data_IF_476844078621
#
_entry.id   IF_476844078621
#
_cell.length_a   1.000
_cell.length_b   1.000
_cell.length_c   1.000
_cell.angle_alpha   90.00
_cell.angle_beta   90.00
_cell.angle_gamma   90.00
#
_symmetry.space_group_name_H-M   'P 1'
#
loop_
_entity.id
_entity.type
_entity.pdbx_description
1 polymer ?
#
# COMPACT_ATOMS: atom_id res chain seq x y z
N UNK A 1 -6.83 4.46 -26.66
CA UNK A 1 -6.03 2.72 -26.97
C UNK A 1 -6.26 2.18 -25.12
N UNK A 2 -5.93 3.25 -24.39
CA UNK A 2 -5.84 2.58 -22.71
C UNK A 2 -6.86 2.06 -22.30
N UNK A 3 -8.14 2.25 -22.38
CA UNK A 3 -9.56 2.14 -21.78
C UNK A 3 -9.89 0.55 -22.41
N UNK A 4 -9.70 0.25 -23.32
CA UNK A 4 -10.14 -1.38 -23.99
C UNK A 4 -9.16 -2.02 -23.73
N UNK A 5 -8.04 -2.08 -23.25
CA UNK A 5 -7.18 -3.26 -22.79
C UNK A 5 -7.31 -3.07 -21.55
N UNK A 6 -7.60 -2.03 -20.46
CA UNK A 6 -8.24 -2.34 -19.24
C UNK A 6 -9.07 -3.00 -19.05
N UNK A 7 -10.65 -2.88 -19.72
CA UNK A 7 -11.54 -3.64 -19.36
C UNK A 7 -11.45 -5.01 -20.06
N UNK A 8 -10.55 -5.26 -20.41
CA UNK A 8 -10.27 -6.66 -21.19
C UNK A 8 -9.43 -7.46 -20.00
N UNK A 9 -8.21 -7.41 -19.85
CA UNK A 9 -7.65 -7.53 -18.21
C UNK A 9 -8.77 -8.05 -17.38
N UNK A 10 -9.46 -6.87 -16.85
CA UNK A 10 -10.30 -7.15 -15.82
C UNK A 10 -11.50 -8.17 -16.02
N UNK A 11 -12.18 -8.43 -17.53
CA UNK A 11 -13.06 -9.35 -18.19
C UNK A 11 -11.84 -10.66 -17.35
N UNK A 12 -10.75 -11.16 -17.90
CA UNK A 12 -10.20 -12.40 -18.32
C UNK A 12 -9.60 -12.52 -16.69
N UNK A 13 -9.68 -11.83 -15.62
CA UNK A 13 -9.38 -11.85 -14.18
C UNK A 13 -10.69 -12.39 -13.74
N UNK A 14 -11.70 -11.88 -14.10
CA UNK A 14 -13.12 -12.48 -13.50
C UNK A 14 -13.16 -14.03 -14.15
N UNK A 15 -12.94 -14.04 -15.36
CA UNK A 15 -13.29 -15.58 -15.83
C UNK A 15 -12.21 -16.37 -15.41
N UNK A 16 -10.83 -15.98 -14.84
CA UNK A 16 -10.05 -16.63 -14.29
C UNK A 16 -10.39 -17.26 -13.04
N UNK A 17 -10.92 -16.36 -12.14
CA UNK A 17 -11.49 -16.52 -10.78
C UNK A 17 -12.38 -18.02 -10.81
N UNK A 18 -13.68 -17.85 -11.72
CA UNK A 18 -14.36 -19.07 -11.41
C UNK A 18 -13.38 -20.07 -11.93
N UNK A 19 -12.53 -19.94 -12.35
CA UNK A 19 -11.66 -21.32 -12.92
C UNK A 19 -10.73 -21.35 -11.86
N UNK A 20 -10.46 -20.64 -10.69
CA UNK A 20 -9.89 -21.15 -9.68
C UNK A 20 -10.36 -21.28 -8.38
N UNK A 21 -11.57 -21.19 -8.59
CA UNK A 21 -12.43 -22.08 -7.13
C UNK A 21 -12.65 -23.56 -7.51
N UNK A 22 -11.97 -23.81 -9.07
CA UNK A 22 -12.38 -25.12 -9.09
C UNK A 22 -10.91 -26.36 -8.65
N UNK A 23 -10.06 -25.35 -7.96
CA UNK A 23 -8.34 -25.94 -7.54
C UNK A 23 -8.50 -25.81 -5.99
N UNK A 24 -7.82 -26.45 -5.71
CA UNK A 24 -7.27 -26.90 -3.98
C UNK A 24 -7.22 -25.64 -3.16
N UNK A 25 -6.59 -24.93 -3.39
CA UNK A 25 -6.54 -23.25 -3.39
C UNK A 25 -6.71 -22.02 -4.27
N UNK A 26 -7.66 -21.67 -4.28
CA UNK A 26 -8.75 -20.66 -5.10
C UNK A 26 -7.49 -19.41 -5.56
N UNK A 27 -7.00 -19.11 -4.26
CA UNK A 27 -5.97 -17.69 -4.34
C UNK A 27 -4.80 -17.97 -5.21
N UNK A 28 -4.69 -19.46 -5.03
CA UNK A 28 -3.12 -19.41 -6.10
C UNK A 28 -3.66 -19.38 -7.31
N UNK A 29 -4.56 -20.18 -7.75
CA UNK A 29 -5.00 -20.39 -9.29
C UNK A 29 -5.24 -18.45 -9.67
N UNK A 30 -6.44 -18.06 -8.57
CA UNK A 30 -6.27 -16.62 -9.28
C UNK A 30 -4.71 -15.89 -9.39
N UNK A 31 -4.03 -16.09 -8.88
CA UNK A 31 -2.55 -15.40 -8.95
C UNK A 31 -1.74 -15.97 -10.10
N UNK A 32 -1.96 -17.09 -10.40
CA UNK A 32 -2.09 -17.58 -12.07
C UNK A 32 -2.06 -16.90 -13.12
N UNK A 33 -3.36 -16.51 -12.66
CA UNK A 33 -4.28 -16.00 -13.92
C UNK A 33 -4.43 -14.53 -14.13
N UNK A 34 -3.99 -14.14 -12.74
CA UNK A 34 -3.36 -12.48 -12.79
C UNK A 34 -2.17 -12.44 -14.09
N UNK A 35 -0.91 -13.63 -13.82
CA UNK A 35 0.13 -13.52 -14.20
C UNK A 35 0.14 -13.93 -15.67
N UNK A 36 -0.56 -14.69 -16.18
CA UNK A 36 -0.66 -14.99 -17.70
C UNK A 36 -0.77 -14.43 -18.64
N UNK A 37 -1.41 -12.63 -18.02
CA UNK A 37 -1.84 -11.99 -18.57
C UNK A 37 -0.40 -10.89 -18.66
N UNK A 38 0.45 -11.16 -17.55
CA UNK A 38 1.46 -10.14 -17.50
C UNK A 38 3.24 -10.67 -18.31
N UNK A 39 2.75 -11.69 -18.86
CA UNK A 39 4.36 -12.32 -19.52
C UNK A 39 5.03 -11.89 -20.10
N UNK A 40 5.33 -10.39 -19.79
CA UNK A 40 6.80 -10.19 -20.29
C UNK A 40 7.42 -10.55 -19.34
N UNK A 41 8.64 -10.91 -20.16
CA UNK A 41 10.49 -10.86 -19.55
C UNK A 41 10.96 -9.61 -18.41
N UNK A 42 10.36 -8.66 -18.98
CA UNK A 42 10.90 -7.01 -17.90
C UNK A 42 10.33 -7.53 -16.35
N UNK A 43 8.93 -8.79 -16.30
CA UNK A 43 8.60 -8.40 -14.99
C UNK A 43 8.83 -9.45 -14.04
N UNK A 44 9.57 -10.99 -15.00
CA UNK A 44 9.74 -12.07 -14.30
C UNK A 44 10.11 -12.20 -12.53
N UNK A 45 11.13 -11.51 -12.46
CA UNK A 45 11.88 -11.23 -10.96
C UNK A 45 11.39 -10.43 -10.15
N UNK A 46 10.01 -9.58 -10.83
CA UNK A 46 9.31 -9.08 -9.79
C UNK A 46 8.32 -9.96 -9.22
N UNK A 47 7.56 -10.73 -10.51
CA UNK A 47 6.93 -11.75 -10.06
C UNK A 47 7.40 -12.67 -9.45
N UNK A 48 8.34 -13.41 -9.50
CA UNK A 48 9.49 -14.28 -8.64
C UNK A 48 9.21 -13.73 -7.28
N UNK A 49 9.41 -12.90 -7.15
CA UNK A 49 9.22 -11.87 -5.82
C UNK A 49 8.30 -11.68 -4.54
N UNK A 50 7.24 -11.14 -5.86
CA UNK A 50 6.19 -11.23 -5.19
C UNK A 50 5.29 -12.49 -4.55
N UNK A 51 5.74 -13.65 -5.72
CA UNK A 51 5.30 -15.14 -5.39
C UNK A 51 5.55 -15.61 -4.02
N UNK A 52 6.37 -15.35 -4.57
CA UNK A 52 7.74 -15.88 -3.08
C UNK A 52 7.27 -15.04 -1.57
N UNK A 53 6.99 -13.51 -1.71
CA UNK A 53 6.52 -13.02 -0.73
C UNK A 53 4.74 -13.32 0.51
N UNK A 54 4.44 -13.18 -1.30
CA UNK A 54 2.41 -13.77 -0.74
C UNK A 54 2.51 -14.74 -0.66
N UNK A 55 3.35 -16.06 -1.23
CA UNK A 55 2.68 -17.37 -0.36
C UNK A 55 3.35 -17.49 1.01
N UNK A 56 4.24 -17.23 1.23
CA UNK A 56 5.03 -17.03 2.66
C UNK A 56 3.80 -16.12 4.05
N UNK A 57 3.44 -15.23 3.62
CA UNK A 57 2.67 -14.14 3.93
C UNK A 57 1.38 -15.04 4.00
N UNK A 58 0.70 -15.52 3.08
CA UNK A 58 -0.27 -16.48 2.82
C UNK A 58 -0.43 -17.83 4.33
N UNK A 59 1.07 -18.14 3.99
CA UNK A 59 0.97 -19.52 5.14
C UNK A 59 0.46 -19.24 6.35
N UNK A 60 1.43 -17.91 6.74
CA UNK A 60 1.18 -16.92 8.14
C UNK A 60 -0.24 -17.34 8.58
N UNK A 61 -1.18 -16.72 8.03
CA UNK A 61 -2.45 -16.31 7.80
C UNK A 61 -3.94 -17.61 8.05
N UNK A 62 -2.85 -18.97 7.19
CA UNK A 62 -3.53 -19.62 6.64
C UNK A 62 -4.94 -20.79 7.45
N UNK A 63 -4.36 -20.80 8.68
CA UNK A 63 -5.03 -21.30 10.19
C UNK A 63 -6.02 -20.36 10.36
N UNK A 64 -6.50 -19.27 9.87
CA UNK A 64 -6.99 -18.17 10.71
C UNK A 64 -7.96 -17.62 10.27
N UNK A 65 -8.32 -17.88 8.30
CA UNK A 65 -8.68 -17.50 7.57
C UNK A 65 -9.58 -18.45 6.78
N UNK A 66 -10.69 -18.05 6.61
CA UNK A 66 -11.78 -18.74 5.54
C UNK A 66 -11.50 -18.30 4.01
N UNK A 67 -10.48 -18.99 3.35
CA UNK A 67 -10.30 -18.49 1.63
C UNK A 67 -11.94 -18.79 1.14
N UNK A 68 -13.11 -19.35 1.24
CA UNK A 68 -14.18 -19.19 0.46
C UNK A 68 -14.75 -17.64 0.63
N UNK A 69 -14.77 -17.16 2.15
CA UNK A 69 -15.29 -15.96 2.69
C UNK A 69 -14.46 -14.82 1.99
N UNK A 70 -13.30 -15.10 2.23
CA UNK A 70 -12.23 -14.01 1.42
C UNK A 70 -12.98 -14.27 -0.05
N UNK A 71 -13.10 -14.77 -1.30
CA UNK A 71 -13.82 -15.05 -1.83
C UNK A 71 -14.78 -14.42 -2.01
N UNK A 72 -15.62 -14.25 -1.01
CA UNK A 72 -16.73 -13.64 -1.27
C UNK A 72 -17.09 -11.78 -1.25
N UNK A 73 -15.67 -11.34 -0.92
CA UNK A 73 -15.51 -10.01 -0.30
C UNK A 73 -15.78 -9.60 -1.81
N UNK A 74 -16.56 -8.52 -1.89
CA UNK A 74 -16.86 -7.74 -2.84
C UNK A 74 -15.23 -7.02 -3.69
N UNK A 75 -15.42 -7.68 -4.71
CA UNK A 75 -14.39 -6.87 -5.82
C UNK A 75 -12.75 -7.46 -5.37
N UNK A 76 -12.76 -8.40 -4.29
CA UNK A 76 -11.57 -8.83 -3.68
C UNK A 76 -10.47 -9.36 -5.29
N UNK A 77 -10.65 -10.11 -6.37
CA UNK A 77 -10.20 -10.09 -7.56
C UNK A 77 -9.35 -8.91 -7.76
N UNK A 78 -10.27 -7.66 -8.32
CA UNK A 78 -9.91 -7.03 -8.75
C UNK A 78 -8.86 -5.79 -7.68
N UNK A 79 -9.09 -6.04 -6.49
CA UNK A 79 -7.84 -5.39 -5.23
C UNK A 79 -6.89 -6.06 -5.38
N UNK A 80 -6.65 -7.51 -5.27
CA UNK A 80 -5.33 -8.59 -5.90
C UNK A 80 -4.86 -8.23 -7.09
N UNK A 81 -5.76 -7.96 -8.32
CA UNK A 81 -4.83 -7.75 -9.18
C UNK A 81 -4.34 -6.22 -9.44
N UNK A 82 -5.26 -5.39 -9.02
CA UNK A 82 -4.44 -4.23 -8.67
C UNK A 82 -3.49 -3.83 -7.81
N UNK A 83 -3.35 -4.82 -6.91
CA UNK A 83 -1.78 -4.60 -5.85
C UNK A 83 -1.09 -5.52 -6.94
N UNK A 84 -0.74 -6.73 -7.65
CA UNK A 84 -0.44 -7.58 -8.60
C UNK A 84 0.49 -6.43 -9.25
N UNK A 85 -0.13 -5.96 -10.39
CA UNK A 85 0.19 -4.85 -11.11
C UNK A 85 0.67 -3.48 -10.55
N UNK A 86 0.45 -3.31 -9.74
CA UNK A 86 1.52 -1.72 -8.74
C UNK A 86 2.62 -2.70 -8.32
N UNK A 87 2.41 -3.41 -7.96
CA UNK A 87 3.80 -4.51 -7.54
C UNK A 87 4.98 -4.42 -8.72
N UNK A 88 4.20 -4.99 -10.02
CA UNK A 88 5.09 -5.18 -10.69
C UNK A 88 5.61 -4.26 -11.83
N UNK A 89 4.56 -3.10 -12.01
CA UNK A 89 5.18 -1.59 -12.85
C UNK A 89 5.92 -0.27 -11.72
N UNK A 90 5.91 -0.76 -10.16
CA UNK A 90 6.78 0.20 -9.65
C UNK A 90 8.11 -0.22 -9.58
N UNK A 91 8.69 1.04 -10.04
CA UNK A 91 10.00 1.43 -10.20
C UNK A 91 10.80 0.76 -9.24
N UNK A 92 10.47 0.80 -7.82
CA UNK A 92 11.12 0.82 -6.59
C UNK A 92 10.62 -0.57 -6.18
N UNK A 93 11.62 -1.84 -6.69
CA UNK A 93 11.04 -3.16 -5.72
C UNK A 93 11.27 -3.70 -4.48
N UNK A 94 11.39 -2.42 -3.68
CA UNK A 94 11.28 -3.15 -2.49
C UNK A 94 9.81 -2.81 -1.88
N UNK A 95 9.32 -2.10 -3.05
CA UNK A 95 7.71 -1.63 -2.27
C UNK A 95 7.11 -2.87 -2.74
N UNK A 96 7.55 -3.90 -3.06
CA UNK A 96 6.75 -5.83 -3.38
C UNK A 96 5.59 -5.95 -2.45
N UNK A 97 7.25 -5.68 -0.95
CA UNK A 97 6.45 -6.30 0.25
C UNK A 97 5.10 -5.59 0.50
N UNK A 98 5.26 -4.39 0.31
CA UNK A 98 4.03 -3.15 0.49
C UNK A 98 3.05 -3.73 0.15
N UNK A 99 2.86 -3.89 -1.64
CA UNK A 99 1.55 -4.20 -2.26
C UNK A 99 1.24 -5.60 -1.74
N UNK A 100 2.26 -6.54 -1.04
CA UNK A 100 1.52 -7.99 -0.42
C UNK A 100 0.64 -7.77 0.59
N UNK A 101 1.33 -6.80 1.83
CA UNK A 101 1.00 -6.31 2.71
C UNK A 101 -0.43 -5.90 2.94
N UNK A 102 -1.03 -4.86 1.43
CA UNK A 102 -2.16 -4.43 1.18
C UNK A 102 -2.72 -5.95 1.22
N UNK A 103 -3.10 -6.42 0.27
CA UNK A 103 -3.62 -7.69 0.15
C UNK A 103 -4.20 -8.67 1.33
N UNK A 104 -2.77 -8.84 2.05
CA UNK A 104 -3.20 -9.70 3.21
C UNK A 104 -3.49 -8.80 4.56
N UNK A 105 -3.66 -7.56 3.95
CA UNK A 105 -4.13 -6.53 5.60
C UNK A 105 -5.57 -6.32 4.85
N UNK A 106 -5.73 -7.01 3.80
CA UNK A 106 -7.74 -7.01 3.14
C UNK A 106 -8.12 -8.07 3.37
N UNK A 107 -7.37 -8.97 3.03
CA UNK A 107 -7.97 -10.62 3.75
C UNK A 107 -8.13 -10.70 5.45
N UNK A 108 -7.21 -10.05 6.38
CA UNK A 108 -7.59 -10.09 7.66
C UNK A 108 -8.64 -9.15 8.23
N UNK A 109 -8.76 -7.89 7.61
CA UNK A 109 -10.15 -7.21 7.82
C UNK A 109 -11.22 -7.11 7.08
N UNK A 110 -11.94 -8.02 7.27
CA UNK A 110 -13.32 -8.72 6.38
C UNK A 110 -14.06 -7.02 5.99
N UNK A 111 -14.30 -6.25 6.40
CA UNK A 111 -15.11 -5.11 6.45
C UNK A 111 -14.56 -3.71 6.15
N UNK A 112 -13.22 -4.69 5.18
CA UNK A 112 -12.49 -3.23 3.88
C UNK A 112 -13.33 -2.94 3.26
N UNK A 113 -14.08 -1.23 3.74
CA UNK A 113 -14.69 0.06 2.54
C UNK A 113 -13.43 -0.74 0.94
N UNK A 114 -14.27 -0.90 0.27
CA UNK A 114 -13.82 -0.97 -0.94
C UNK A 114 -13.14 -0.22 -1.82
N UNK A 115 -13.61 1.37 -1.24
CA UNK A 115 -13.26 2.67 -2.10
C UNK A 115 -11.90 3.49 -1.00
N UNK A 116 -12.25 2.27 0.36
CA UNK A 116 -10.70 2.99 0.79
C UNK A 116 -9.44 1.80 0.62
N UNK A 117 -9.43 0.98 0.21
CA UNK A 117 -8.68 0.05 0.04
C UNK A 117 -7.82 0.43 -1.74
N UNK A 118 -9.06 0.88 -2.36
CA UNK A 118 -8.82 1.55 -3.87
C UNK A 118 -7.67 2.88 -3.80
N UNK A 119 -8.11 4.09 -2.77
CA UNK A 119 -7.61 5.15 -2.44
C UNK A 119 -6.22 4.72 -1.94
N UNK A 120 -5.84 3.68 -1.21
CA UNK A 120 -4.66 3.45 0.02
C UNK A 120 -3.63 2.65 -1.27
N UNK A 121 -3.99 1.73 -2.21
CA UNK A 121 -3.54 1.08 -3.22
C UNK A 121 -3.00 2.71 -4.64
N UNK A 122 -3.77 3.51 -4.61
CA UNK A 122 -3.33 4.71 -5.49
C UNK A 122 -2.35 5.53 -5.07
N UNK A 123 -2.42 6.00 -3.27
CA UNK A 123 -1.62 6.33 -2.70
C UNK A 123 -0.20 5.50 -2.73
N UNK A 124 -0.57 4.37 -2.36
CA UNK A 124 0.89 3.45 -2.42
C UNK A 124 1.67 3.24 -3.56
N UNK A 125 1.02 3.54 -4.95
CA UNK A 125 1.90 3.35 -6.54
C UNK A 125 2.25 4.90 -6.66
N UNK A 126 1.66 6.18 -5.95
CA UNK A 126 1.97 7.26 -6.24
C UNK A 126 3.04 7.96 -5.53
N UNK A 127 3.33 7.39 -4.02
CA UNK A 127 4.33 7.28 -3.06
C UNK A 127 5.54 6.93 -3.31
N UNK A 128 6.42 7.45 -3.28
CA UNK A 128 7.93 6.98 -3.13
C UNK A 128 8.40 6.13 -1.90
N UNK A 129 9.20 5.47 -1.81
CA UNK A 129 9.47 4.63 -0.48
C UNK A 129 10.12 5.80 0.59
N UNK A 130 10.79 7.16 0.06
CA UNK A 130 11.14 8.25 0.66
C UNK A 130 10.19 8.35 1.13
N UNK A 131 8.66 9.02 0.49
CA UNK A 131 7.51 9.36 0.94
C UNK A 131 7.04 8.44 1.87
N UNK A 132 7.04 7.29 2.07
CA UNK A 132 6.60 6.15 2.87
C UNK A 132 7.54 6.26 4.47
N UNK A 133 8.61 6.55 4.42
CA UNK A 133 9.62 6.20 5.02
C UNK A 133 9.50 7.74 5.94
N UNK A 134 9.35 8.92 5.14
CA UNK A 134 9.25 10.65 5.88
C UNK A 134 8.36 10.12 6.75
N UNK A 135 7.04 9.83 6.14
CA UNK A 135 5.64 9.59 6.87
C UNK A 135 5.59 8.47 7.84
N UNK A 136 6.45 7.59 7.67
CA UNK A 136 7.04 6.34 9.25
C UNK A 136 7.71 7.34 10.51
N UNK A 137 8.60 8.48 9.74
CA UNK A 137 9.64 9.31 10.95
C UNK A 137 8.30 10.18 11.47
N UNK A 138 7.42 10.65 10.87
CA UNK A 138 6.59 11.58 11.59
C UNK A 138 5.25 10.70 12.10
N UNK A 139 4.83 9.63 11.96
CA UNK A 139 3.89 8.40 12.93
C UNK A 139 4.84 8.41 14.76
N UNK A 140 6.30 8.37 14.23
CA UNK A 140 6.97 8.18 15.64
C UNK A 140 6.60 9.40 16.41
N UNK A 141 6.90 10.54 15.81
CA UNK A 141 7.12 11.61 16.75
C UNK A 141 6.01 11.37 17.55
N UNK A 142 6.07 11.76 18.81
CA UNK A 142 5.14 13.01 19.88
C UNK A 142 4.29 13.72 19.32
N UNK A 143 3.05 13.77 19.56
CA UNK A 143 2.28 14.84 19.34
C UNK A 143 2.80 15.99 19.84
N UNK A 144 3.13 17.72 19.46
CA UNK A 144 3.79 18.55 20.48
C UNK A 144 2.40 19.02 21.29
N UNK A 145 3.01 19.11 22.80
CA UNK A 145 2.40 19.37 23.81
C UNK A 145 2.30 20.62 23.94
N UNK A 146 1.07 21.12 24.41
CA UNK A 146 0.34 22.53 23.84
C UNK A 146 1.55 23.76 24.74
N UNK A 147 2.80 23.45 24.46
CA UNK A 147 3.72 24.36 24.76
C UNK A 147 5.03 24.41 24.77
N UNK A 148 5.02 23.44 24.10
CA UNK A 148 6.85 22.67 23.44
C UNK A 148 6.68 23.10 22.37
N UNK A 149 7.99 23.23 21.85
CA UNK A 149 8.77 23.60 20.73
C UNK A 149 9.16 22.28 19.95
N UNK A 150 8.32 21.40 20.28
CA UNK A 150 8.70 19.68 20.16
C UNK A 150 8.89 19.97 18.59
N UNK A 151 7.84 20.13 17.90
CA UNK A 151 7.04 20.25 16.20
C UNK A 151 8.50 20.88 15.67
N UNK A 152 9.17 21.64 16.06
CA UNK A 152 10.48 22.89 15.29
C UNK A 152 11.68 21.39 15.34
N UNK A 153 11.86 20.37 15.86
CA UNK A 153 12.63 19.36 15.78
C UNK A 153 12.21 18.94 15.21
N UNK A 154 11.17 17.86 14.56
CA UNK A 154 11.08 17.17 13.73
C UNK A 154 11.44 17.21 12.17
N UNK A 155 11.04 18.85 11.75
CA UNK A 155 11.26 18.73 10.21
C UNK A 155 13.38 19.37 10.58
N UNK A 156 13.60 20.23 11.37
CA UNK A 156 14.95 19.49 11.65
C UNK A 156 15.87 18.75 11.34
N UNK A 157 15.07 17.90 12.33
CA UNK A 157 15.91 16.44 12.18
C UNK A 157 15.57 15.97 11.05
N UNK A 158 14.68 15.86 10.27
CA UNK A 158 14.41 15.56 8.66
C UNK A 158 14.95 16.19 7.67
N UNK A 159 15.53 17.76 8.06
CA UNK A 159 16.68 18.09 7.31
C UNK A 159 17.68 17.61 7.37
N UNK A 160 18.29 17.45 8.83
CA UNK A 160 19.71 16.98 8.79
C UNK A 160 19.98 15.40 8.13
N UNK A 161 18.73 15.20 8.51
CA UNK A 161 18.30 13.50 7.72
C UNK A 161 18.96 13.60 6.80
N UNK A 162 17.92 13.62 5.40
CA UNK A 162 18.00 14.35 4.30
C UNK A 162 18.89 15.13 3.03
N UNK A 163 19.20 15.73 3.63
CA UNK A 163 19.94 17.07 3.17
C UNK A 163 19.81 17.44 2.02
N UNK A 164 18.11 17.37 1.42
CA UNK A 164 18.07 17.83 0.24
C UNK A 164 16.56 18.19 0.77
N UNK A 165 16.81 19.70 0.79
CA UNK A 165 15.58 20.81 1.30
C UNK A 165 14.94 21.16 0.53
N UNK A 166 14.75 20.73 -1.18
CA UNK A 166 13.94 21.07 -1.75
C UNK A 166 13.06 19.46 -2.15
N UNK A 167 13.95 18.38 -2.45
CA UNK A 167 13.35 17.40 -2.13
C UNK A 167 12.01 17.23 -1.35
N UNK A 168 12.72 17.28 -0.03
CA UNK A 168 11.68 17.28 1.15
C UNK A 168 10.58 18.02 1.44
N UNK A 169 10.69 19.14 0.78
CA UNK A 169 9.55 19.98 0.71
C UNK A 169 8.42 19.52 -0.15
N UNK A 170 9.24 19.04 -1.45
CA UNK A 170 8.25 19.05 -2.49
C UNK A 170 7.32 17.23 -1.96
N UNK A 171 8.20 16.58 -1.07
CA UNK A 171 7.43 15.21 -0.32
C UNK A 171 6.75 15.47 0.43
N UNK A 172 6.91 16.57 1.49
CA UNK A 172 6.29 17.24 2.30
C UNK A 172 4.67 18.14 2.02
N UNK A 173 4.96 18.49 0.62
CA UNK A 173 3.69 19.15 -0.10
C UNK A 173 3.09 17.99 -0.48
N UNK A 174 3.21 16.81 -1.24
CA UNK A 174 2.85 15.92 -1.86
C UNK A 174 1.84 15.11 -0.75
N UNK A 175 2.31 14.48 0.54
CA UNK A 175 1.80 13.99 1.55
C UNK A 175 1.09 15.01 2.07
N UNK A 176 0.94 16.31 2.15
CA UNK A 176 -0.26 17.07 3.07
C UNK A 176 -0.91 17.13 1.83
N UNK A 177 -0.85 17.23 0.49
CA UNK A 177 -2.09 17.50 -1.03
C UNK A 177 -3.05 16.11 -0.73
N UNK A 178 -2.49 15.11 -0.36
CA UNK A 178 -3.26 13.54 -0.32
C UNK A 178 -3.39 13.54 1.33
N UNK A 179 -3.68 14.49 2.22
CA UNK A 179 -4.46 14.56 3.08
C UNK A 179 -3.79 13.75 4.21
N UNK A 180 -2.36 13.18 3.86
CA UNK A 180 -1.32 11.83 4.73
C UNK A 180 -0.89 12.64 6.21
N UNK A 181 -0.49 14.25 6.06
CA UNK A 181 -0.26 14.29 6.95
C UNK A 181 -1.14 15.93 7.49
N UNK A 182 -1.05 16.93 8.21
CA UNK A 182 -1.75 17.83 8.53
C UNK A 182 0.04 19.09 8.88
N UNK A 183 0.34 19.81 7.52
CA UNK A 183 1.26 20.75 7.73
C UNK A 183 1.22 21.98 7.45
N UNK A 184 1.36 23.16 8.83
CA UNK A 184 0.76 24.48 8.77
C UNK A 184 1.69 25.53 8.43
N UNK A 185 2.34 24.83 6.77
CA UNK A 185 3.40 25.23 6.14
C UNK A 185 3.56 26.98 5.80
N UNK A 186 2.49 27.69 5.99
CA UNK A 186 2.51 28.94 5.68
C UNK A 186 1.43 29.83 6.43
N UNK A 187 0.97 29.90 7.73
CA UNK A 187 0.67 30.89 8.00
C UNK A 187 1.31 31.16 9.54
N UNK A 188 2.45 30.72 10.09
CA UNK A 188 2.16 30.74 11.72
C UNK A 188 3.76 30.93 11.56
N UNK A 189 4.77 31.08 10.97
CA UNK A 189 6.23 30.44 10.48
C UNK A 189 7.17 29.44 10.67
N UNK A 190 8.07 29.17 11.60
CA UNK A 190 9.01 28.17 10.94
C UNK A 190 8.61 26.71 12.28
N UNK A 191 8.05 27.36 13.25
CA UNK A 191 7.55 26.02 13.96
C UNK A 191 5.80 25.45 14.13
N UNK A 192 5.58 25.30 13.07
CA UNK A 192 4.01 24.51 12.64
C UNK A 192 4.00 23.47 12.59
N UNK A 193 3.21 22.38 13.39
CA UNK A 193 3.60 21.19 13.95
C UNK A 193 3.25 20.37 12.50
N UNK A 194 4.03 19.33 11.91
CA UNK A 194 3.49 18.55 10.93
C UNK A 194 2.75 17.00 11.92
N UNK A 195 1.82 16.60 11.04
CA UNK A 195 1.05 15.72 12.49
C UNK A 195 0.27 14.94 11.35
N UNK A 196 0.48 13.47 11.86
CA UNK A 196 -0.26 12.62 10.98
C UNK A 196 -1.80 12.80 10.97
N UNK A 197 -2.51 12.65 10.30
CA UNK A 197 -3.48 12.88 9.90
C UNK A 197 -4.17 11.26 10.35
N UNK A 198 -5.49 11.13 10.58
CA UNK A 198 -5.97 9.97 10.46
C UNK A 198 -6.01 9.00 9.32
N UNK A 199 -6.37 9.32 8.16
CA UNK A 199 -5.79 8.56 6.90
C UNK A 199 -4.68 8.64 6.79
N UNK A 200 -3.69 9.06 7.59
CA UNK A 200 -2.36 8.80 7.11
C UNK A 200 -1.69 7.90 7.92
N UNK A 201 -2.78 7.79 9.66
CA UNK A 201 -2.23 6.18 10.23
C UNK A 201 -2.77 5.50 9.57
N UNK A 202 -4.12 5.31 9.37
CA UNK A 202 -4.98 3.88 8.44
C UNK A 202 -3.95 3.36 7.44
N UNK A 203 -3.47 4.62 6.76
CA UNK A 203 -2.80 4.19 5.34
C UNK A 203 -1.61 3.36 5.86
N UNK A 204 -0.65 4.11 6.53
CA UNK A 204 0.79 3.36 6.71
C UNK A 204 0.55 2.10 7.53
N UNK A 205 -1.24 1.44 8.50
CA UNK A 205 -0.94 0.39 8.68
C UNK A 205 -1.48 -0.60 7.90
N UNK A 206 -2.38 0.04 6.73
CA UNK A 206 -2.41 -0.58 5.59
C UNK A 206 -1.63 -1.32 5.20
N UNK A 207 -0.23 -0.75 4.67
CA UNK A 207 0.28 -1.34 3.96
C UNK A 207 1.48 -1.75 4.58
N UNK A 208 1.49 -1.55 6.20
CA UNK A 208 2.46 -2.50 6.92
C UNK A 208 2.39 -3.57 6.92
N UNK A 209 3.21 -4.51 7.81
CA UNK A 209 2.88 -5.27 8.39
C UNK A 209 2.23 -5.57 9.72
N UNK A 210 1.40 -6.11 9.67
CA UNK A 210 0.15 -6.12 10.81
C UNK A 210 0.44 -7.83 11.60
N UNK A 211 0.87 -7.67 12.67
CA UNK A 211 1.20 -8.77 13.94
C UNK A 211 -0.02 -9.05 13.88
N UNK A 212 -0.68 -10.75 14.07
CA UNK A 212 -1.71 -11.24 14.24
C UNK A 212 -2.02 -11.14 15.74
N UNK A 213 -2.95 -10.50 15.93
CA UNK A 213 -2.86 -10.62 17.33
C UNK A 213 -3.95 -11.53 17.69
N UNK A 214 -3.37 -12.70 19.04
CA UNK A 214 -3.34 -13.97 19.49
C UNK A 214 -4.17 -13.39 20.60
#
# INVERSE_FOLDING_TARGET
MSEATENHTISNIGAGVAKAIMHSNPITGLVQTIYDEYASRQWQQRREKWEEVFEEKLKDIQNDVDFQKIMSIPNFAQILANAAQGAMSDIEEDKVGLYVNTVINTIKNEDINNTKTHIFLNLLRDCTLLHIEILTEISKAKPPAPYNNSASNLLMDLRMKYKDDEILEAILKNLSENHLIYTALKTIGPTAPTILTDLGKEFLQFISEQDIKK
#
